data_IF_539320233985
#
_entry.id   IF_539320233985
#
_cell.length_a   1.000
_cell.length_b   1.000
_cell.length_c   1.000
_cell.angle_alpha   90.00
_cell.angle_beta   90.00
_cell.angle_gamma   90.00
#
_symmetry.space_group_name_H-M   'P 1'
#
loop_
_entity.id
_entity.type
_entity.pdbx_description
1 polymer ?
#
# COMPACT_ATOMS: atom_id res chain seq x y z
N UNK A 1 -23.29 12.24 2.66
CA UNK A 1 -22.29 11.25 3.81
C UNK A 1 -21.02 10.97 3.08
N UNK A 2 -20.50 11.66 2.41
CA UNK A 2 -19.24 11.05 1.49
C UNK A 2 -18.02 11.34 1.64
N UNK A 3 -17.11 12.61 3.35
CA UNK A 3 -16.21 13.03 3.08
C UNK A 3 -15.16 12.36 3.69
N UNK A 4 -15.75 11.63 4.95
CA UNK A 4 -14.16 10.80 5.29
C UNK A 4 -13.52 9.59 5.16
N UNK A 5 -14.08 8.89 3.66
CA UNK A 5 -13.10 7.52 3.11
C UNK A 5 -11.93 8.53 2.27
N UNK A 6 -12.87 9.96 1.85
CA UNK A 6 -12.12 10.24 0.79
C UNK A 6 -11.06 11.26 1.11
N UNK A 7 -10.86 11.91 2.31
CA UNK A 7 -9.96 12.38 3.03
C UNK A 7 -8.41 11.88 3.19
N UNK A 8 -9.10 10.37 3.97
CA UNK A 8 -7.69 9.55 4.22
C UNK A 8 -7.33 8.63 2.94
N UNK A 9 -7.83 8.38 1.50
CA UNK A 9 -7.68 7.98 0.51
C UNK A 9 -6.39 8.98 0.15
N UNK A 10 -6.59 10.55 0.02
CA UNK A 10 -5.87 11.34 -0.19
C UNK A 10 -4.58 11.92 0.84
N UNK A 11 -4.72 11.32 1.98
CA UNK A 11 -3.72 11.49 3.43
C UNK A 11 -2.53 10.10 3.18
N UNK A 12 -3.46 9.12 2.32
CA UNK A 12 -2.63 8.06 2.12
C UNK A 12 -1.48 8.21 1.07
N UNK A 13 -2.14 9.40 -0.27
CA UNK A 13 -1.73 9.25 -1.14
C UNK A 13 -0.61 10.65 -1.33
N UNK A 14 -0.85 11.57 -0.34
CA UNK A 14 0.50 12.07 -0.09
C UNK A 14 1.45 11.86 1.05
N UNK A 15 1.19 11.20 1.74
CA UNK A 15 2.35 10.35 2.49
C UNK A 15 3.36 9.28 2.09
N UNK A 16 2.89 8.46 0.49
CA UNK A 16 3.80 7.81 -0.32
C UNK A 16 3.97 7.68 -1.72
N UNK A 17 5.54 7.70 -1.70
CA UNK A 17 5.66 7.33 -2.69
C UNK A 17 5.32 6.79 -4.08
N UNK A 18 5.12 7.06 -5.17
CA UNK A 18 4.79 6.48 -6.16
C UNK A 18 5.13 5.07 -6.13
N UNK A 19 6.11 4.90 -5.74
CA UNK A 19 6.25 3.10 -5.49
C UNK A 19 5.97 2.36 -4.44
N UNK A 20 5.92 2.81 -3.54
CA UNK A 20 5.09 2.49 -2.71
C UNK A 20 3.63 2.30 -2.42
N UNK A 21 2.92 3.41 -3.37
CA UNK A 21 1.56 3.80 -3.96
C UNK A 21 1.37 2.43 -5.07
N UNK A 22 2.00 2.13 -6.01
CA UNK A 22 2.05 0.62 -6.92
C UNK A 22 2.03 -0.05 -5.99
N UNK A 23 3.17 -0.59 -5.44
CA UNK A 23 2.95 -1.67 -4.05
C UNK A 23 1.62 -2.00 -3.99
N UNK A 24 0.79 -0.82 -2.70
CA UNK A 24 -0.69 -0.85 -2.42
C UNK A 24 -1.12 -1.15 -3.52
N UNK A 25 -0.74 -0.90 -4.78
CA UNK A 25 -2.18 -1.22 -5.75
C UNK A 25 -2.53 -2.38 -6.25
N UNK A 26 -0.60 -3.00 -6.33
CA UNK A 26 -0.68 -4.20 -6.75
C UNK A 26 -1.19 -5.40 -5.43
N UNK A 27 -1.33 -5.02 -4.32
CA UNK A 27 -1.50 -5.93 -2.89
C UNK A 27 -3.15 -5.28 -2.95
N UNK A 28 -3.66 -4.24 -3.14
CA UNK A 28 -5.26 -4.11 -3.52
C UNK A 28 -5.96 -5.19 -4.69
N UNK A 29 -5.22 -5.62 -5.68
CA UNK A 29 -5.46 -6.68 -6.50
C UNK A 29 -5.29 -7.57 -6.29
N UNK A 30 -4.59 -8.19 -5.71
CA UNK A 30 -4.53 -9.35 -4.39
C UNK A 30 -3.21 -10.38 -5.71
N UNK A 31 -2.03 -9.50 -5.88
CA UNK A 31 -1.24 -10.23 -6.42
C UNK A 31 0.04 -10.72 -5.31
N UNK A 32 0.68 -11.78 -5.74
CA UNK A 32 1.60 -12.41 -4.64
C UNK A 32 2.57 -11.20 -4.86
N UNK A 33 3.57 -11.32 -3.20
CA UNK A 33 4.80 -10.79 -3.02
C UNK A 33 5.85 -11.05 -4.27
N UNK A 34 5.96 -12.04 -4.84
CA UNK A 34 6.75 -12.54 -5.98
C UNK A 34 6.31 -12.09 -7.13
N UNK A 35 4.85 -12.16 -7.32
CA UNK A 35 4.55 -11.54 -8.88
C UNK A 35 4.82 -9.31 -8.78
N UNK A 36 4.21 -9.58 -7.77
CA UNK A 36 4.84 -7.65 -7.64
C UNK A 36 5.75 -6.95 -7.17
N UNK A 37 7.04 -8.05 -6.90
CA UNK A 37 8.30 -7.76 -7.40
C UNK A 37 9.29 -8.27 -8.82
N UNK A 38 8.41 -8.88 -9.70
CA UNK A 38 8.99 -8.85 -10.87
C UNK A 38 8.03 -8.18 -11.82
N UNK A 39 7.37 -7.72 -11.11
CA UNK A 39 6.21 -6.77 -12.04
C UNK A 39 6.51 -5.33 -11.95
N UNK A 40 7.46 -4.92 -10.79
CA UNK A 40 8.18 -3.91 -10.49
C UNK A 40 9.42 -3.84 -10.91
N UNK A 41 10.07 -5.16 -10.83
CA UNK A 41 11.39 -5.05 -11.38
C UNK A 41 12.29 -4.69 -10.16
N UNK A 42 12.08 -5.31 -9.33
CA UNK A 42 12.54 -5.24 -7.76
C UNK A 42 12.34 -6.66 -7.53
N UNK A 43 13.61 -6.48 -6.75
CA UNK A 43 13.40 -7.89 -5.47
C UNK A 43 12.79 -8.16 -4.56
N UNK A 44 12.61 -9.22 -3.88
CA UNK A 44 11.73 -9.26 -3.06
C UNK A 44 11.63 -8.72 -1.35
N UNK A 45 13.13 -9.15 -1.41
CA UNK A 45 13.52 -8.31 -0.44
C UNK A 45 13.57 -6.61 -0.51
N UNK A 46 13.57 -6.00 -1.21
CA UNK A 46 13.12 -4.42 -1.66
C UNK A 46 11.68 -4.46 -1.51
N UNK A 47 10.99 -5.31 -1.95
CA UNK A 47 9.72 -5.61 -1.56
C UNK A 47 9.28 -5.49 -0.20
N UNK A 48 9.88 -6.01 0.59
CA UNK A 48 9.57 -6.19 1.93
C UNK A 48 10.03 -4.62 2.79
N UNK A 49 11.34 -4.47 1.91
CA UNK A 49 11.67 -2.85 2.65
C UNK A 49 10.87 -1.82 2.11
N UNK A 50 10.41 -1.68 1.08
CA UNK A 50 9.07 -0.58 0.81
C UNK A 50 8.01 -1.21 1.98
N UNK A 51 7.48 -1.99 1.90
CA UNK A 51 6.16 -2.94 2.92
C UNK A 51 6.66 -1.56 4.47
N UNK A 52 8.12 -2.13 4.87
CA UNK A 52 8.17 -1.68 5.89
C UNK A 52 8.20 0.12 6.23
N UNK A 53 8.51 0.61 4.92
CA UNK A 53 8.70 2.19 4.51
C UNK A 53 6.62 2.05 4.74
N UNK A 54 6.24 2.09 4.01
CA UNK A 54 4.69 1.99 3.96
C UNK A 54 4.19 2.15 5.88
N UNK A 55 4.73 0.83 6.20
CA UNK A 55 4.17 0.49 7.70
C UNK A 55 4.34 1.82 8.45
N UNK A 56 5.49 1.96 8.16
CA UNK A 56 5.99 3.45 9.49
C UNK A 56 5.26 4.58 8.70
N UNK A 57 5.31 5.30 7.41
CA UNK A 57 5.11 6.42 7.01
C UNK A 57 3.20 6.64 7.32
N UNK A 58 2.41 5.45 7.31
CA UNK A 58 0.91 5.67 7.65
C UNK A 58 0.93 5.00 9.25
N UNK A 59 1.81 4.42 9.95
CA UNK A 59 1.61 4.12 11.43
C UNK A 59 0.54 2.65 11.66
N UNK A 60 1.05 2.37 10.34
CA UNK A 60 0.24 0.70 10.43
C UNK A 60 0.41 -0.10 12.23
N UNK A 61 -0.34 -0.57 12.64
CA UNK A 61 0.86 -1.62 13.91
C UNK A 61 -0.05 -2.82 13.64
N UNK A 62 -1.50 -3.07 12.87
CA UNK A 62 -1.92 -4.72 12.70
C UNK A 62 -2.28 -4.81 11.48
N UNK A 63 -2.31 -6.30 11.38
CA UNK A 63 -3.30 -6.76 9.56
C UNK A 63 -4.48 -6.40 9.44
N UNK A 64 -5.08 -5.98 10.71
CA UNK A 64 -6.26 -4.95 10.19
C UNK A 64 -5.89 -3.45 9.99
N UNK A 65 -5.54 -2.98 10.35
CA UNK A 65 -4.92 -1.85 9.60
C UNK A 65 -4.29 -1.72 8.26
N UNK A 66 -3.62 -2.48 7.80
CA UNK A 66 -3.09 -3.11 6.32
C UNK A 66 -4.48 -3.32 5.38
N UNK A 67 -5.55 -4.16 6.12
CA UNK A 67 -6.80 -4.55 5.08
C UNK A 67 -7.70 -3.24 4.75
N UNK A 68 -7.94 -2.37 5.83
CA UNK A 68 -8.07 -0.77 5.79
C UNK A 68 -7.42 0.00 4.68
N UNK A 69 -6.14 -0.15 4.52
CA UNK A 69 -5.53 0.53 3.54
C UNK A 69 -5.90 -0.23 2.03
N UNK A 70 -5.60 -1.11 2.33
CA UNK A 70 -5.80 -1.86 0.82
C UNK A 70 -7.10 -1.99 0.59
N UNK A 71 -8.54 -1.88 1.07
CA UNK A 71 -9.67 -2.11 0.95
C UNK A 71 -10.01 -0.26 0.44
N UNK A 72 -9.26 0.43 0.38
CA UNK A 72 -8.97 2.07 -0.12
C UNK A 72 -8.56 1.98 -1.32
N UNK A 73 -7.97 0.69 -1.84
CA UNK A 73 -7.90 1.11 -3.04
C UNK A 73 -8.00 -0.23 -3.92
N UNK A 74 -9.14 -0.98 -3.54
CA UNK A 74 -9.93 -1.94 -3.81
C UNK A 74 -10.95 -0.75 -4.51
N UNK A 75 -11.06 -0.33 -5.57
CA UNK A 75 -12.56 0.68 -5.96
C UNK A 75 -11.98 0.31 -8.03
#
# INVERSE_FOLDING_TARGET
>A
MTNKIQTRKKEILDALSTRELEILQHMANGNSRSDIATELSISVLTYDEHRKNIRNKLGLHSNADWAMVLMAFMS
#
